data_IF_075426723377
#
_entry.id   IF_075426723377
#
_cell.length_a   1.000
_cell.length_b   1.000
_cell.length_c   1.000
_cell.angle_alpha   90.00
_cell.angle_beta   90.00
_cell.angle_gamma   90.00
#
_symmetry.space_group_name_H-M   'P 1'
#
loop_
_entity.id
_entity.type
_entity.pdbx_description
1 polymer ?
#
# COMPACT_ATOMS: atom_id res chain seq x y z
N UNK A 1 20.40 -1.13 -17.87
CA UNK A 1 19.60 -1.95 -17.65
C UNK A 1 18.18 -1.83 -17.96
N UNK A 2 17.37 -2.33 -18.94
CA UNK A 2 15.91 -1.53 -19.10
C UNK A 2 15.06 -2.14 -18.05
N UNK A 3 15.05 -1.84 -17.18
CA UNK A 3 13.51 -2.30 -16.12
C UNK A 3 12.39 -1.35 -16.78
N UNK A 4 12.15 -0.47 -17.60
CA UNK A 4 11.02 0.23 -18.43
C UNK A 4 10.61 -0.84 -19.48
N UNK A 5 9.97 -1.76 -19.50
CA UNK A 5 9.15 -2.46 -20.64
C UNK A 5 8.33 -1.31 -21.61
N UNK A 6 8.01 -0.62 -21.34
CA UNK A 6 6.80 0.41 -22.11
C UNK A 6 7.22 1.05 -22.36
N UNK A 7 6.66 2.55 -23.20
CA UNK A 7 7.44 3.50 -23.90
C UNK A 7 6.66 4.94 -23.53
N UNK A 8 5.39 4.36 -22.79
CA UNK A 8 4.09 5.38 -22.47
C UNK A 8 3.84 4.53 -20.91
N UNK A 9 3.43 5.79 -20.06
CA UNK A 9 2.66 5.44 -18.65
C UNK A 9 1.07 5.50 -19.49
N UNK A 10 0.25 4.71 -18.46
CA UNK A 10 -0.96 4.47 -18.46
C UNK A 10 -1.96 5.98 -18.81
N UNK A 11 -1.65 7.45 -18.85
CA UNK A 11 -2.35 8.32 -18.51
C UNK A 11 -1.97 9.18 -20.48
N UNK A 12 -0.56 8.97 -20.90
CA UNK A 12 -0.04 9.40 -22.02
C UNK A 12 -0.98 8.55 -23.20
N UNK A 13 -0.71 7.23 -22.78
CA UNK A 13 -1.35 6.19 -23.65
C UNK A 13 -3.30 6.78 -24.07
N UNK A 14 -3.74 6.30 -22.54
CA UNK A 14 -5.17 7.11 -22.52
C UNK A 14 -5.49 8.18 -23.15
N UNK A 15 -4.70 9.37 -23.30
CA UNK A 15 -4.57 10.71 -24.09
C UNK A 15 -4.25 9.87 -25.70
N UNK A 16 -3.89 9.58 -26.32
CA UNK A 16 -3.26 9.55 -27.58
C UNK A 16 -4.67 8.48 -27.69
N UNK A 17 -5.21 7.31 -27.09
CA UNK A 17 -6.46 6.45 -27.79
C UNK A 17 -7.73 6.88 -27.68
N UNK A 18 -7.76 7.89 -26.74
CA UNK A 18 -9.06 8.73 -26.52
C UNK A 18 -10.64 7.86 -26.69
N UNK A 19 -10.24 6.63 -26.35
CA UNK A 19 -11.45 5.71 -26.20
C UNK A 19 -12.14 6.19 -24.49
N UNK A 20 -13.91 5.51 -24.59
CA UNK A 20 -14.76 6.02 -23.95
C UNK A 20 -14.06 5.16 -22.18
N UNK A 21 -14.01 5.96 -21.18
CA UNK A 21 -13.84 5.46 -20.05
C UNK A 21 -14.88 4.90 -19.22
N UNK A 22 -14.96 3.54 -18.46
CA UNK A 22 -15.70 3.14 -17.71
C UNK A 22 -15.05 3.29 -16.46
N UNK A 23 -15.62 3.96 -15.31
CA UNK A 23 -14.84 3.93 -14.16
C UNK A 23 -15.84 2.57 -13.33
N UNK A 24 -14.75 1.66 -12.54
CA UNK A 24 -15.01 0.88 -11.58
C UNK A 24 -15.22 0.94 -10.14
N UNK A 25 -16.10 1.70 -9.25
CA UNK A 25 -16.05 1.77 -7.91
C UNK A 25 -16.14 3.43 -8.06
N UNK A 26 -16.58 3.88 -7.00
CA UNK A 26 -17.00 5.36 -6.12
C UNK A 26 -16.82 5.64 -4.88
N UNK A 27 -15.50 5.26 -4.99
CA UNK A 27 -15.00 5.55 -3.46
C UNK A 27 -13.74 6.56 -3.64
N UNK A 28 -13.10 7.08 -2.86
CA UNK A 28 -11.51 7.43 -2.67
C UNK A 28 -10.17 7.42 -3.91
N UNK A 29 -10.51 6.14 -4.59
CA UNK A 29 -9.90 6.05 -5.56
C UNK A 29 -10.17 6.64 -6.79
N UNK A 30 -11.80 6.54 -6.98
CA UNK A 30 -12.23 6.58 -8.24
C UNK A 30 -12.15 8.66 -8.26
N UNK A 31 -12.03 9.31 -6.57
CA UNK A 31 -12.25 10.61 -6.90
C UNK A 31 -10.88 10.92 -7.14
N UNK A 32 -9.46 10.40 -6.46
CA UNK A 32 -8.05 10.23 -7.81
C UNK A 32 -8.04 10.47 -8.52
N UNK A 33 -8.48 9.08 -9.17
CA UNK A 33 -8.49 8.86 -10.54
C UNK A 33 -9.15 9.71 -11.39
N UNK A 34 -10.64 10.55 -11.14
CA UNK A 34 -11.18 11.42 -11.54
C UNK A 34 -10.41 13.07 -11.28
N UNK A 35 -10.16 12.97 -10.79
CA UNK A 35 -8.95 14.25 -10.25
C UNK A 35 -7.60 14.45 -11.31
N UNK A 36 -7.31 13.05 -11.76
CA UNK A 36 -6.06 12.83 -12.55
C UNK A 36 -6.16 13.22 -13.85
N UNK A 37 -7.54 12.28 -14.42
CA UNK A 37 -8.25 12.50 -15.75
C UNK A 37 -8.51 13.72 -16.31
N UNK A 38 -9.13 14.60 -15.07
CA UNK A 38 -8.91 16.26 -15.07
C UNK A 38 -7.68 17.00 -15.33
N UNK A 39 -6.98 16.59 -14.57
CA UNK A 39 -5.28 17.49 -14.99
C UNK A 39 -4.95 16.69 -16.18
N UNK A 40 -5.32 15.98 -16.62
CA UNK A 40 -4.64 15.55 -17.77
C UNK A 40 -5.70 15.71 -18.99
N UNK A 41 -6.91 16.14 -18.73
CA UNK A 41 -7.78 16.58 -19.95
C UNK A 41 -8.60 15.58 -20.50
N UNK A 42 -8.95 14.46 -20.12
CA UNK A 42 -9.16 13.40 -20.09
C UNK A 42 -10.69 13.16 -19.28
N UNK A 43 -11.03 13.88 -18.35
CA UNK A 43 -12.62 13.63 -17.98
C UNK A 43 -13.56 14.08 -18.43
N UNK A 44 -13.60 14.41 -19.56
CA UNK A 44 -14.68 14.22 -20.83
C UNK A 44 -14.48 12.70 -21.55
N UNK A 45 -13.89 11.47 -21.45
CA UNK A 45 -13.75 10.67 -21.82
C UNK A 45 -14.44 9.33 -20.89
N UNK A 46 -14.83 10.31 -19.65
CA UNK A 46 -15.45 9.37 -18.88
C UNK A 46 -16.69 9.41 -18.99
N UNK A 47 -17.42 8.01 -19.84
CA UNK A 47 -19.03 7.53 -20.20
C UNK A 47 -19.85 7.34 -19.28
N UNK A 48 -19.00 6.27 -18.12
CA UNK A 48 -19.91 5.67 -17.65
C UNK A 48 -19.21 5.26 -16.37
N UNK A 49 -20.03 4.86 -15.02
CA UNK A 49 -19.63 4.69 -13.70
C UNK A 49 -20.67 3.38 -13.46
N UNK A 50 -19.63 2.48 -12.48
CA UNK A 50 -20.67 1.32 -12.37
C UNK A 50 -19.74 0.81 -10.89
N UNK A 51 -20.47 -0.13 -10.56
CA UNK A 51 -20.72 -0.68 -9.07
C UNK A 51 -20.72 -2.30 -9.25
N UNK A 52 -19.89 -3.16 -8.49
CA UNK A 52 -20.71 -4.56 -8.33
C UNK A 52 -21.51 -4.64 -7.99
N UNK A 53 -23.08 -5.71 -8.63
CA UNK A 53 -23.77 -6.31 -8.61
C UNK A 53 -24.36 -5.66 -6.76
N UNK A 54 -23.76 -6.26 -5.62
CA UNK A 54 -24.53 -6.17 -4.31
C UNK A 54 -23.98 -4.57 -4.08
N UNK A 55 -23.14 -3.73 -4.58
CA UNK A 55 -23.20 -2.00 -4.55
C UNK A 55 -23.68 -0.97 -5.11
N UNK A 56 -24.32 -1.52 -6.27
CA UNK A 56 -25.36 -1.06 -7.61
C UNK A 56 -26.38 -0.07 -6.49
N UNK A 57 -26.38 0.69 -5.85
CA UNK A 57 -27.71 1.36 -5.56
C UNK A 57 -27.86 2.89 -5.69
N UNK A 58 -29.02 3.21 -5.93
CA UNK A 58 -29.78 4.40 -6.57
C UNK A 58 -28.69 5.85 -6.28
N UNK A 59 -28.00 6.13 -6.97
CA UNK A 59 -27.13 7.23 -6.62
C UNK A 59 -26.64 7.84 -7.49
N UNK A 60 -26.23 9.05 -7.66
CA UNK A 60 -25.32 9.36 -8.61
C UNK A 60 -23.52 9.17 -7.90
N UNK A 61 -23.13 9.95 -8.93
CA UNK A 61 -21.41 9.98 -8.69
C UNK A 61 -20.40 10.70 -9.21
N UNK A 62 -20.30 11.83 -9.06
CA UNK A 62 -19.83 12.85 -10.01
C UNK A 62 -20.62 13.48 -11.07
N UNK A 63 -21.98 13.25 -11.07
CA UNK A 63 -22.91 13.21 -12.17
C UNK A 63 -23.60 12.23 -12.51
N UNK A 64 -22.60 10.96 -12.64
CA UNK A 64 -22.92 9.73 -12.90
C UNK A 64 -24.19 9.17 -12.85
N UNK A 65 -24.79 8.32 -12.92
CA UNK A 65 -25.55 7.23 -12.64
C UNK A 65 -24.65 6.25 -12.26
N UNK A 66 -24.94 5.70 -11.15
CA UNK A 66 -23.39 4.22 -10.77
C UNK A 66 -24.79 3.42 -11.16
N UNK A 67 -24.34 2.08 -11.85
CA UNK A 67 -25.30 1.48 -12.72
C UNK A 67 -24.26 -0.29 -12.74
N UNK A 68 -25.09 -0.65 -12.65
CA UNK A 68 -24.38 -2.54 -12.83
C UNK A 68 -23.55 -2.51 -13.97
N UNK A 69 -22.31 -3.79 -13.82
CA UNK A 69 -21.62 -4.09 -14.67
C UNK A 69 -22.32 -4.17 -16.18
N UNK A 70 -23.55 -5.00 -16.29
CA UNK A 70 -24.01 -5.34 -17.36
C UNK A 70 -24.83 -4.55 -18.15
N UNK A 71 -25.77 -3.29 -17.09
CA UNK A 71 -26.03 -1.75 -17.63
C UNK A 71 -25.29 -1.09 -18.49
N UNK A 72 -23.67 -1.15 -17.83
CA UNK A 72 -22.68 0.10 -18.63
C UNK A 72 -22.30 -1.04 -19.49
N UNK A 73 -22.06 -2.16 -20.01
CA UNK A 73 -22.22 -2.57 -21.19
C UNK A 73 -23.01 -2.19 -22.54
N UNK A 74 -24.41 -2.54 -21.73
CA UNK A 74 -25.88 -1.61 -22.74
C UNK A 74 -25.51 -0.67 -23.24
N UNK A 75 -25.22 0.26 -22.07
CA UNK A 75 -25.38 1.62 -22.31
C UNK A 75 -23.76 2.33 -23.46
N UNK A 76 -22.67 1.48 -23.36
CA UNK A 76 -22.15 1.97 -24.06
C UNK A 76 -21.90 1.27 -25.45
N UNK A 77 -22.57 0.14 -25.88
CA UNK A 77 -22.93 -0.10 -26.98
C UNK A 77 -23.14 0.22 -28.15
N UNK A 78 -22.80 0.12 -29.35
CA UNK A 78 -21.50 -0.95 -29.83
C UNK A 78 -20.24 -0.22 -29.15
N UNK A 79 -19.86 0.77 -28.61
CA UNK A 79 -18.48 1.43 -28.75
C UNK A 79 -17.54 0.57 -27.83
N UNK A 80 -16.50 -0.02 -28.56
CA UNK A 80 -15.32 -0.40 -27.68
C UNK A 80 -14.84 0.44 -26.30
N UNK A 81 -14.67 0.21 -25.28
CA UNK A 81 -14.51 1.31 -24.22
C UNK A 81 -13.31 0.36 -23.20
N UNK A 82 -12.64 1.43 -22.21
CA UNK A 82 -11.44 0.88 -21.40
C UNK A 82 -12.23 0.84 -19.93
N UNK A 83 -12.04 -0.25 -19.18
CA UNK A 83 -12.47 0.09 -18.23
C UNK A 83 -11.40 0.75 -17.00
N UNK A 84 -11.54 1.35 -16.28
CA UNK A 84 -10.23 1.67 -14.85
C UNK A 84 -10.94 1.07 -13.31
N UNK A 85 -10.16 0.37 -12.79
CA UNK A 85 -10.73 -0.42 -11.40
C UNK A 85 -10.71 0.69 -10.41
N UNK A 86 -11.09 1.37 -9.80
CA UNK A 86 -10.76 2.39 -8.97
C UNK A 86 -10.86 2.24 -7.32
N UNK A 87 -10.85 1.17 -6.73
CA UNK A 87 -10.67 0.56 -5.31
C UNK A 87 -9.55 -0.50 -5.24
N UNK A 88 -9.69 -0.85 -4.20
CA UNK A 88 -8.37 -2.04 -4.03
C UNK A 88 -9.17 -3.30 -3.00
N UNK A 89 -8.63 -4.26 -3.51
CA UNK A 89 -8.79 -5.80 -2.86
C UNK A 89 -7.74 -6.64 -3.09
N UNK A 90 -8.04 -7.53 -2.09
CA UNK A 90 -7.47 -9.01 -2.00
C UNK A 90 -8.43 -9.79 -1.68
N UNK A 91 -9.65 -10.06 -1.96
CA UNK A 91 -10.55 -10.77 -1.75
C UNK A 91 -11.16 -11.62 -3.05
N UNK A 92 -10.68 -12.89 -3.28
CA UNK A 92 -11.03 -13.76 -4.27
C UNK A 92 -12.22 -13.63 -5.31
N UNK A 93 -12.95 -13.39 -4.67
CA UNK A 93 -14.14 -13.26 -5.50
C UNK A 93 -14.60 -11.78 -6.34
N UNK A 94 -13.73 -10.50 -5.56
CA UNK A 94 -13.37 -9.76 -6.12
C UNK A 94 -12.71 -9.70 -7.49
N UNK A 95 -11.21 -10.17 -7.21
CA UNK A 95 -10.17 -10.02 -8.41
C UNK A 95 -10.58 -11.20 -9.63
N UNK A 96 -11.51 -12.28 -9.25
CA UNK A 96 -11.78 -13.12 -10.88
C UNK A 96 -13.00 -12.26 -11.18
N UNK A 97 -14.03 -11.10 -10.40
CA UNK A 97 -14.69 -10.04 -11.27
C UNK A 97 -13.87 -9.72 -12.44
N UNK A 98 -12.81 -9.00 -11.94
CA UNK A 98 -11.68 -7.92 -12.53
C UNK A 98 -11.01 -8.62 -13.70
N UNK A 99 -10.44 -9.88 -13.39
CA UNK A 99 -10.06 -10.95 -14.25
C UNK A 99 -11.03 -11.00 -15.60
N UNK A 100 -12.65 -11.61 -15.11
CA UNK A 100 -13.28 -11.52 -15.58
C UNK A 100 -13.89 -10.51 -16.67
N UNK A 101 -13.53 -9.11 -16.33
CA UNK A 101 -13.76 -8.35 -16.84
C UNK A 101 -12.64 -7.35 -17.96
N UNK A 102 -11.69 -8.42 -17.22
CA UNK A 102 -10.38 -8.06 -18.09
C UNK A 102 -10.03 -8.85 -19.64
N UNK A 103 -10.76 -9.99 -19.39
CA UNK A 103 -10.69 -10.82 -20.18
C UNK A 103 -12.21 -10.34 -21.55
N UNK A 104 -13.03 -9.84 -21.28
CA UNK A 104 -14.42 -8.98 -21.82
C UNK A 104 -14.06 -7.46 -22.27
N UNK A 105 -12.95 -6.94 -21.94
CA UNK A 105 -12.21 -5.60 -22.01
C UNK A 105 -11.04 -5.17 -22.04
N UNK A 106 -10.27 -4.07 -22.60
CA UNK A 106 -9.40 -3.22 -22.19
C UNK A 106 -9.52 -2.74 -20.63
N UNK A 107 -8.83 -3.79 -19.73
CA UNK A 107 -9.18 -2.97 -18.45
C UNK A 107 -7.23 -2.57 -17.53
N UNK A 108 -7.49 -1.73 -16.97
CA UNK A 108 -6.56 -1.26 -16.12
C UNK A 108 -6.91 -1.07 -14.67
N UNK A 109 -5.64 -1.03 -13.97
CA UNK A 109 -5.77 -0.28 -12.25
C UNK A 109 -4.65 0.47 -11.93
N UNK A 110 -5.05 1.75 -12.57
CA UNK A 110 -4.66 2.92 -12.10
C UNK A 110 -3.63 2.56 -10.75
N UNK A 111 -2.33 2.85 -10.70
CA UNK A 111 -1.34 3.39 -9.59
C UNK A 111 -1.54 4.96 -9.36
N UNK A 112 -2.30 4.89 -8.06
CA UNK A 112 -2.62 6.54 -7.61
C UNK A 112 -1.81 6.42 -6.36
N UNK A 113 -1.00 6.94 -5.94
CA UNK A 113 -0.77 6.95 -4.52
C UNK A 113 -2.02 6.65 -3.67
N UNK A 114 -1.18 6.26 -2.64
CA UNK A 114 -2.52 6.36 -1.20
C UNK A 114 -2.00 7.21 -0.24
N UNK A 115 -0.84 7.72 -0.38
CA UNK A 115 -0.41 8.79 0.48
C UNK A 115 -0.02 10.22 -0.62
N UNK A 116 0.35 11.61 -0.48
CA UNK A 116 0.99 12.39 -1.17
C UNK A 116 -0.04 12.78 -2.32
N UNK A 117 0.50 13.27 -3.31
CA UNK A 117 0.17 13.71 -4.95
C UNK A 117 1.37 13.45 -6.08
N UNK A 118 2.15 13.32 -5.54
CA UNK A 118 3.48 12.60 -6.58
C UNK A 118 3.11 11.41 -7.46
N UNK A 119 2.31 11.05 -8.33
CA UNK A 119 2.15 10.37 -9.75
C UNK A 119 3.49 9.66 -10.20
N UNK A 120 3.23 8.31 -9.69
CA UNK A 120 4.20 7.59 -10.56
C UNK A 120 4.18 7.44 -12.16
N UNK A 121 4.11 8.66 -12.62
CA UNK A 121 4.20 8.25 -14.54
C UNK A 121 5.31 8.48 -15.16
N UNK A 122 5.79 8.85 -16.45
CA UNK A 122 6.84 8.70 -17.05
C UNK A 122 7.72 9.80 -16.69
N UNK A 123 7.61 11.22 -16.28
CA UNK A 123 8.49 11.80 -15.85
C UNK A 123 9.05 11.40 -14.60
N UNK A 124 8.52 11.35 -13.86
CA UNK A 124 8.67 10.75 -12.47
C UNK A 124 9.53 9.66 -12.46
N UNK A 125 9.76 8.91 -12.98
CA UNK A 125 10.33 7.83 -13.42
C UNK A 125 11.60 7.89 -14.53
N UNK A 126 11.30 8.07 -15.55
CA UNK A 126 12.68 8.86 -16.08
C UNK A 126 13.87 9.69 -15.28
N UNK A 127 13.20 11.03 -14.17
CA UNK A 127 13.91 11.44 -13.21
C UNK A 127 14.49 10.71 -12.40
N UNK A 128 13.77 9.67 -12.31
CA UNK A 128 14.45 8.43 -10.93
C UNK A 128 15.16 7.11 -11.11
N UNK A 129 15.38 7.21 -12.45
CA UNK A 129 15.89 5.56 -13.22
C UNK A 129 17.40 5.55 -12.14
N UNK A 130 18.39 6.80 -11.90
CA UNK A 130 19.42 6.26 -10.81
C UNK A 130 19.37 5.70 -9.63
N UNK A 131 17.90 5.76 -8.99
CA UNK A 131 17.61 5.39 -7.94
C UNK A 131 17.15 4.10 -7.98
N UNK A 132 15.98 3.65 -9.37
CA UNK A 132 15.59 2.64 -9.11
C UNK A 132 16.97 1.81 -9.39
N UNK A 133 17.58 1.97 -10.46
CA UNK A 133 18.68 0.71 -11.06
C UNK A 133 19.44 0.51 -9.85
N UNK A 134 19.86 1.40 -8.93
CA UNK A 134 20.59 1.45 -7.77
C UNK A 134 19.79 -0.12 -6.45
N UNK A 135 18.28 0.58 -6.39
CA UNK A 135 17.84 -0.56 -5.74
C UNK A 135 18.19 -1.59 -6.08
N UNK A 136 17.79 -1.73 -7.56
CA UNK A 136 17.69 -3.23 -8.78
C UNK A 136 18.69 -3.73 -7.77
N UNK A 137 19.99 -3.41 -8.23
CA UNK A 137 21.05 -4.18 -7.60
C UNK A 137 21.69 -4.34 -6.09
N UNK A 138 20.79 -4.29 -5.18
CA UNK A 138 20.82 -4.53 -4.48
C UNK A 138 20.15 -5.63 -3.68
N UNK A 139 18.84 -5.70 -4.70
CA UNK A 139 17.85 -7.34 -4.00
C UNK A 139 18.58 -8.63 -4.73
N UNK A 140 18.54 -9.02 -3.36
CA UNK A 140 19.17 -10.14 -3.15
C UNK A 140 19.08 -11.72 -3.65
N UNK A 141 17.61 -12.20 -4.57
CA UNK A 141 17.19 -12.91 -5.21
C UNK A 141 16.77 -12.53 -6.82
N UNK A 142 16.59 -13.41 -7.59
CA UNK A 142 15.44 -13.56 -8.65
C UNK A 142 14.49 -12.79 -8.57
N UNK A 143 13.64 -13.46 -7.56
CA UNK A 143 11.97 -13.25 -7.41
C UNK A 143 12.37 -11.70 -7.23
N UNK A 144 12.85 -11.18 -6.00
CA UNK A 144 12.81 -9.93 -5.77
C UNK A 144 13.26 -8.70 -7.05
N UNK A 145 14.25 -9.21 -7.77
CA UNK A 145 14.40 -8.90 -9.15
C UNK A 145 13.18 -8.66 -10.43
N UNK A 146 12.45 -9.80 -9.51
CA UNK A 146 11.21 -10.33 -11.19
C UNK A 146 10.23 -9.12 -10.56
N UNK A 147 9.81 -9.39 -9.66
CA UNK A 147 8.83 -8.27 -8.58
C UNK A 147 8.89 -7.17 -8.48
N UNK A 148 10.54 -6.59 -8.47
CA UNK A 148 10.32 -5.16 -8.72
C UNK A 148 9.88 -4.65 -10.16
N UNK A 149 10.76 -5.00 -11.11
CA UNK A 149 10.98 -4.60 -12.84
C UNK A 149 9.11 -4.49 -12.92
N UNK A 150 8.47 -6.04 -12.50
CA UNK A 150 6.94 -5.76 -12.81
C UNK A 150 6.34 -4.97 -12.38
N UNK A 151 6.53 -4.54 -10.48
CA UNK A 151 6.29 -3.81 -10.05
C UNK A 151 5.99 -2.47 -10.43
N UNK A 152 7.40 -1.84 -11.25
CA UNK A 152 7.86 -0.67 -11.67
C UNK A 152 7.12 -0.55 -12.62
N UNK A 153 6.75 -1.55 -13.82
CA UNK A 153 5.86 -1.55 -14.87
C UNK A 153 4.69 -1.05 -14.93
N UNK A 154 3.45 -2.08 -13.59
CA UNK A 154 2.34 -2.21 -13.14
C UNK A 154 2.43 -0.46 -12.30
N UNK A 155 3.16 -0.01 -11.70
CA UNK A 155 2.86 1.46 -11.74
C UNK A 155 2.83 2.44 -12.93
N UNK A 156 3.76 1.95 -13.89
CA UNK A 156 3.68 3.18 -15.11
C UNK A 156 2.47 3.15 -15.93
N UNK A 157 1.78 1.51 -15.83
CA UNK A 157 0.77 1.29 -16.88
C UNK A 157 -0.62 0.73 -16.57
N UNK A 158 -0.59 0.50 -14.88
CA UNK A 158 -1.68 0.31 -14.41
C UNK A 158 -2.06 -1.53 -15.37
N UNK A 159 -1.69 -1.93 -15.94
CA UNK A 159 -1.60 -3.63 -16.14
C UNK A 159 -1.44 -4.18 -14.82
N UNK A 160 -2.83 -5.37 -14.56
CA UNK A 160 -2.55 -6.33 -13.41
C UNK A 160 -1.98 -7.46 -14.19
N UNK A 161 -1.47 -7.90 -15.24
CA UNK A 161 -0.02 -9.16 -15.84
C UNK A 161 0.73 -8.93 -15.15
N UNK A 162 1.35 -7.47 -14.88
CA UNK A 162 2.40 -7.07 -14.40
C UNK A 162 2.35 -8.02 -12.29
N UNK A 163 1.74 -7.72 -12.47
CA UNK A 163 1.08 -7.94 -10.58
C UNK A 163 0.91 -9.33 -10.95
N UNK A 164 0.54 -10.10 -11.31
CA UNK A 164 -0.09 -11.55 -11.51
C UNK A 164 1.27 -12.32 -11.84
N UNK A 165 2.30 -12.00 -12.44
CA UNK A 165 3.63 -11.95 -13.10
C UNK A 165 4.78 -12.12 -12.02
N UNK A 166 4.46 -11.38 -11.22
CA UNK A 166 5.26 -11.37 -9.62
C UNK A 166 4.81 -11.78 -8.21
N UNK A 167 3.42 -12.46 -8.47
CA UNK A 167 2.88 -12.90 -7.05
C UNK A 167 3.29 -13.51 -6.38
N UNK A 168 3.75 -13.37 -4.66
CA UNK A 168 4.46 -14.47 -3.93
C UNK A 168 3.40 -14.92 -2.78
N UNK A 169 3.27 -16.36 -2.94
CA UNK A 169 2.29 -17.30 -2.04
C UNK A 169 3.06 -16.99 -0.67
N UNK A 170 2.27 -17.41 0.68
CA UNK A 170 2.34 -16.93 1.77
C UNK A 170 3.88 -17.99 2.51
N UNK A 171 4.20 -19.02 1.55
CA UNK A 171 5.28 -19.75 1.91
C UNK A 171 6.51 -18.96 1.29
N UNK A 172 6.23 -18.57 0.31
CA UNK A 172 7.93 -17.73 -0.19
C UNK A 172 8.05 -16.37 0.93
N UNK A 173 7.09 -15.90 1.60
CA UNK A 173 7.34 -14.53 2.46
C UNK A 173 7.85 -15.09 3.91
N UNK A 174 6.98 -16.58 4.16
CA UNK A 174 7.42 -17.02 5.40
C UNK A 174 8.91 -17.37 5.41
N UNK A 175 9.64 -18.05 4.06
CA UNK A 175 10.88 -18.91 4.03
C UNK A 175 11.84 -17.74 4.17
N UNK A 176 11.76 -16.08 3.79
CA UNK A 176 12.43 -14.97 4.28
C UNK A 176 12.12 -14.76 5.75
N UNK A 177 11.64 -14.98 6.24
CA UNK A 177 11.15 -14.45 7.56
C UNK A 177 11.75 -15.65 8.31
N UNK A 178 12.32 -17.00 7.79
CA UNK A 178 12.94 -18.22 8.92
C UNK A 178 14.00 -17.60 9.94
N UNK A 179 14.67 -16.72 9.41
CA UNK A 179 15.74 -15.81 10.15
C UNK A 179 15.26 -15.03 11.06
N UNK A 180 13.76 -14.90 11.62
CA UNK A 180 13.83 -14.33 12.69
C UNK A 180 14.20 -14.75 13.95
N UNK A 181 15.05 -14.06 14.82
CA UNK A 181 15.56 -14.40 16.25
C UNK A 181 14.41 -13.97 17.11
N UNK A 182 14.84 -14.72 18.80
CA UNK A 182 13.77 -14.13 19.34
C UNK A 182 14.26 -12.54 19.74
N UNK A 183 13.03 -11.95 20.35
CA UNK A 183 12.54 -10.98 20.46
C UNK A 183 11.53 -10.08 20.32
N UNK A 184 10.92 -8.89 20.27
CA UNK A 184 10.08 -8.11 20.44
C UNK A 184 9.51 -8.28 19.36
N UNK A 185 8.14 -8.26 18.74
CA UNK A 185 7.39 -8.39 17.52
C UNK A 185 7.06 -7.04 17.68
N UNK A 186 7.31 -5.67 16.25
CA UNK A 186 6.84 -4.33 16.54
C UNK A 186 6.07 -4.51 15.07
N UNK A 187 4.69 -4.26 15.67
CA UNK A 187 3.88 -3.92 14.51
C UNK A 187 3.58 -2.63 15.09
N UNK A 188 3.91 -1.98 13.56
CA UNK A 188 3.65 -0.07 13.08
C UNK A 188 2.42 -0.20 12.13
N UNK A 189 1.17 0.02 12.18
CA UNK A 189 -0.15 -0.10 11.83
C UNK A 189 -0.57 -1.59 11.62
N UNK A 190 -0.71 -1.71 12.83
CA UNK A 190 -1.51 -2.61 13.55
C UNK A 190 -2.65 -3.09 13.30
N UNK A 191 -3.88 -2.04 13.10
CA UNK A 191 -5.12 -2.67 12.47
C UNK A 191 -5.55 -3.15 13.50
N UNK A 192 -6.42 -4.25 13.01
CA UNK A 192 -7.31 -5.15 14.07
C UNK A 192 -6.19 -5.98 14.40
N UNK A 193 -5.19 -6.48 14.09
CA UNK A 193 -4.08 -7.31 14.62
C UNK A 193 -4.12 -8.89 14.19
N UNK A 194 -4.38 -8.77 13.11
CA UNK A 194 -4.68 -9.80 11.98
C UNK A 194 -3.12 -10.18 11.67
N UNK A 195 -2.00 -9.17 11.59
CA UNK A 195 -0.62 -9.49 11.20
C UNK A 195 -0.67 -9.75 13.13
N UNK A 196 -0.58 -9.39 13.67
CA UNK A 196 0.02 -10.28 15.45
C UNK A 196 -0.24 -11.49 15.41
N UNK A 197 -1.78 -12.27 14.92
CA UNK A 197 -2.04 -13.23 14.89
C UNK A 197 -1.36 -14.50 13.83
N UNK A 198 -1.15 -13.82 12.84
CA UNK A 198 -0.12 -14.36 11.72
C UNK A 198 1.66 -14.91 12.01
N UNK A 199 1.68 -13.69 12.52
CA UNK A 199 3.14 -13.78 12.91
C UNK A 199 3.91 -14.28 13.85
N UNK A 200 2.90 -14.18 15.06
CA UNK A 200 3.15 -14.73 16.41
C UNK A 200 3.14 -16.58 16.40
N UNK A 201 2.03 -16.61 15.59
CA UNK A 201 1.75 -18.01 15.81
C UNK A 201 2.38 -18.82 14.74
N UNK A 202 3.23 -18.20 13.91
CA UNK A 202 4.05 -18.60 12.31
C UNK A 202 5.44 -18.78 14.16
N UNK A 203 5.89 -17.38 14.46
CA UNK A 203 7.27 -17.42 14.89
C UNK A 203 6.97 -17.69 16.48
N UNK A 204 7.04 -18.57 17.09
CA UNK A 204 6.85 -18.88 18.70
C UNK A 204 8.20 -18.55 19.51
N UNK A 205 9.14 -17.81 18.69
CA UNK A 205 10.48 -17.31 19.42
C UNK A 205 9.94 -15.92 19.81
N UNK A 206 8.82 -15.31 19.02
CA UNK A 206 8.58 -13.85 19.51
C UNK A 206 7.31 -13.92 20.49
N UNK A 207 7.96 -13.87 21.79
CA UNK A 207 6.78 -14.15 22.85
C UNK A 207 6.09 -13.04 23.29
N UNK A 208 6.62 -11.52 22.48
CA UNK A 208 6.41 -10.31 22.81
C UNK A 208 6.31 -9.89 21.66
N UNK A 209 4.92 -9.10 21.79
CA UNK A 209 4.65 -8.10 20.63
C UNK A 209 4.31 -6.68 21.15
N UNK A 210 4.86 -5.28 20.57
CA UNK A 210 4.02 -3.96 20.40
C UNK A 210 3.62 -3.70 19.44
N UNK A 211 1.98 -3.18 19.54
CA UNK A 211 1.82 -2.97 18.23
C UNK A 211 0.69 -1.71 18.55
N UNK A 212 1.15 -0.68 17.66
CA UNK A 212 0.87 0.90 17.52
C UNK A 212 0.01 0.78 16.12
N UNK A 213 -1.08 1.73 16.76
CA UNK A 213 -2.58 1.93 15.53
C UNK A 213 -2.81 3.00 15.74
N UNK A 214 -2.87 4.04 15.26
CA UNK A 214 -3.75 5.73 15.49
C UNK A 214 -4.80 5.62 15.45
N UNK A 215 -5.83 4.72 14.70
CA UNK A 215 -7.05 4.74 14.25
C UNK A 215 -7.54 4.27 15.77
N UNK A 216 -9.41 5.20 15.91
CA UNK A 216 -9.51 4.67 17.06
C UNK A 216 -10.44 3.40 17.35
N UNK A 217 -11.16 3.22 16.29
CA UNK A 217 -12.24 2.24 15.95
C UNK A 217 -11.14 0.74 15.93
N UNK A 218 -10.46 1.14 14.89
CA UNK A 218 -9.23 -0.31 14.69
C UNK A 218 -8.41 -0.60 15.97
N UNK A 219 -7.80 0.15 16.95
CA UNK A 219 -7.57 0.26 18.17
C UNK A 219 -8.59 -0.75 18.66
N UNK A 220 -9.26 -0.23 19.05
CA UNK A 220 -10.59 -1.09 20.13
C UNK A 220 -10.90 -2.40 19.53
N UNK A 221 -10.05 -3.12 18.40
CA UNK A 221 -10.61 -3.96 17.85
C UNK A 221 -9.46 -5.06 18.17
N UNK A 222 -7.98 -4.14 18.09
CA UNK A 222 -6.87 -4.44 18.05
C UNK A 222 -6.26 -5.12 19.74
N UNK A 223 -6.72 -4.39 20.55
CA UNK A 223 -6.99 -4.58 22.10
C UNK A 223 -7.67 -5.56 22.48
N UNK A 224 -8.75 -6.15 21.50
CA UNK A 224 -9.94 -7.38 22.07
C UNK A 224 -9.25 -8.57 21.31
N UNK A 225 -7.90 -8.17 20.00
CA UNK A 225 -7.35 -9.15 19.74
C UNK A 225 -5.94 -9.89 20.33
N UNK A 226 -5.48 -8.46 21.01
CA UNK A 226 -4.42 -8.43 22.43
C UNK A 226 -4.94 -9.40 23.54
N UNK A 227 -5.99 -9.34 23.95
CA UNK A 227 -6.67 -9.90 25.23
C UNK A 227 -6.37 -11.50 24.57
N UNK A 228 -7.13 -12.00 23.08
CA UNK A 228 -7.14 -13.13 22.97
C UNK A 228 -5.43 -13.78 22.83
N UNK A 229 -4.83 -13.46 22.28
CA UNK A 229 -3.26 -13.75 22.43
C UNK A 229 -2.63 -13.54 23.67
N UNK A 230 -2.88 -12.96 24.97
CA UNK A 230 -2.62 -13.08 26.08
C UNK A 230 -2.94 -13.95 26.50
N UNK A 231 -4.19 -14.32 26.33
CA UNK A 231 -4.56 -15.74 26.61
C UNK A 231 -3.86 -17.02 26.27
N UNK A 232 -3.09 -17.08 25.07
CA UNK A 232 -2.41 -17.62 24.65
C UNK A 232 -1.34 -17.80 25.03
N UNK A 233 -0.95 -16.81 25.80
CA UNK A 233 0.64 -16.67 26.63
C UNK A 233 1.32 -15.54 25.73
N UNK A 234 1.26 -14.80 25.07
CA UNK A 234 2.04 -14.10 24.54
C UNK A 234 1.94 -12.85 25.35
N UNK A 235 3.10 -11.82 25.57
CA UNK A 235 2.74 -10.58 26.17
C UNK A 235 2.13 -9.36 25.27
N UNK A 236 1.55 -9.02 25.22
CA UNK A 236 1.12 -7.54 23.87
C UNK A 236 1.16 -6.04 24.62
N UNK A 237 1.55 -5.41 23.98
CA UNK A 237 1.44 -4.11 24.46
C UNK A 237 0.83 -3.05 23.54
N UNK A 238 -0.46 -2.34 23.18
CA UNK A 238 -1.36 -2.09 22.31
C UNK A 238 -0.89 -0.76 22.20
N UNK A 239 -0.29 0.36 21.65
CA UNK A 239 -0.52 1.96 21.95
C UNK A 239 -1.50 2.47 20.76
N UNK A 240 -1.97 3.41 21.14
CA UNK A 240 -2.59 4.33 20.53
C UNK A 240 -2.07 5.40 20.42
N UNK A 241 -0.73 5.27 18.92
CA UNK A 241 -0.48 6.82 18.84
C UNK A 241 0.30 6.35 16.64
N UNK A 242 -0.02 7.46 16.64
CA UNK A 242 1.13 7.57 15.24
C UNK A 242 2.40 7.43 15.50
N UNK A 243 3.21 6.39 14.21
CA UNK A 243 4.71 6.58 14.10
C UNK A 243 5.08 7.35 14.07
N UNK A 244 6.34 8.01 13.84
CA UNK A 244 7.12 9.43 13.65
C UNK A 244 9.04 9.03 13.79
N UNK A 245 9.40 10.19 13.37
CA UNK A 245 10.62 10.48 13.58
C UNK A 245 11.22 11.12 14.68
N UNK A 246 10.38 11.46 15.57
CA UNK A 246 10.59 12.13 16.94
C UNK A 246 9.19 11.76 17.46
N UNK A 247 9.45 11.62 18.83
CA UNK A 247 8.27 11.74 19.87
C UNK A 247 7.58 13.30 20.12
N UNK A 248 6.04 13.14 20.08
CA UNK A 248 5.25 14.66 19.92
C UNK A 248 3.61 14.51 19.90
N UNK A 249 2.67 14.94 20.01
CA UNK A 249 1.89 15.24 19.52
C UNK A 249 1.16 15.61 17.78
N UNK A 250 0.39 15.26 17.12
CA UNK A 250 -0.05 15.95 15.87
C UNK A 250 -1.61 15.72 15.89
N UNK A 251 -2.13 16.96 15.03
CA UNK A 251 -3.57 17.06 14.92
C UNK A 251 -3.90 16.02 13.61
N UNK A 252 -4.91 14.82 13.92
CA UNK A 252 -5.10 14.14 12.83
C UNK A 252 -7.19 14.30 12.90
N UNK A 253 -6.76 14.16 11.22
CA UNK A 253 -8.71 14.04 11.16
C UNK A 253 -9.65 13.24 11.72
N UNK A 254 -10.28 13.74 12.37
CA UNK A 254 -11.63 12.12 12.60
C UNK A 254 -12.47 11.90 11.60
N UNK A 255 -12.52 12.87 10.43
CA UNK A 255 -13.19 12.09 8.90
C UNK A 255 -13.32 10.84 9.01
N UNK A 256 -14.23 9.99 8.77
CA UNK A 256 -14.18 8.72 8.19
C UNK A 256 -13.45 8.50 6.97
N UNK A 257 -12.15 7.81 6.52
CA UNK A 257 -11.72 7.53 5.61
C UNK A 257 -11.16 6.47 5.93
N UNK A 258 -9.47 5.29 5.22
CA UNK A 258 -8.95 4.85 5.41
C UNK A 258 -7.59 5.28 5.98
N UNK A 259 -6.93 5.26 6.88
CA UNK A 259 -5.87 6.26 7.31
C UNK A 259 -6.55 6.99 8.33
N UNK A 260 -5.83 7.16 9.37
CA UNK A 260 -5.91 8.49 10.70
C UNK A 260 -4.38 8.83 10.05
N UNK A 261 -3.92 9.85 9.63
CA UNK A 261 -3.07 10.56 8.77
C UNK A 261 -2.69 12.12 9.70
N UNK A 262 -1.51 12.25 9.96
CA UNK A 262 -1.05 13.64 10.25
C UNK A 262 -1.41 14.89 9.10
N UNK A 263 -1.90 15.80 9.52
CA UNK A 263 -2.76 17.03 8.89
C UNK A 263 -1.36 17.69 8.03
N UNK A 264 -1.07 17.90 6.71
CA UNK A 264 -0.25 18.57 6.31
C UNK A 264 -0.50 20.35 6.85
N UNK A 265 0.30 21.10 7.49
CA UNK A 265 0.42 22.44 7.90
C UNK A 265 -0.17 23.18 6.74
N UNK A 266 -1.83 22.99 6.37
CA UNK A 266 -2.54 23.99 5.40
C UNK A 266 -2.90 24.26 6.39
N UNK A 267 -3.19 25.71 6.38
CA UNK A 267 -4.27 26.65 7.00
C UNK A 267 -5.83 26.52 6.80
N UNK A 268 -6.35 25.34 6.69
CA UNK A 268 -7.62 24.72 6.40
C UNK A 268 -7.84 24.35 8.12
N UNK A 269 -8.97 25.30 8.61
CA UNK A 269 -9.88 25.12 9.52
C UNK A 269 -10.63 23.66 9.22
N UNK A 270 -9.95 22.68 9.71
CA UNK A 270 -10.42 21.16 9.74
C UNK A 270 -11.38 20.96 11.03
N UNK A 271 -12.70 20.86 10.51
CA UNK A 271 -14.05 20.93 11.79
C UNK A 271 -13.59 19.26 11.72
N UNK A 272 -13.75 19.09 13.11
CA UNK A 272 -13.75 17.32 13.23
C UNK A 272 -11.97 17.22 13.52
N UNK A 273 -10.99 17.43 13.92
CA UNK A 273 -9.32 17.63 14.56
C UNK A 273 -9.55 17.06 16.19
N UNK A 274 -8.45 15.40 16.05
CA UNK A 274 -8.14 15.46 17.52
C UNK A 274 -6.44 15.27 17.68
N UNK A 275 -5.98 15.59 18.94
CA UNK A 275 -5.24 15.09 19.02
C UNK A 275 -4.70 13.86 19.26
N UNK A 276 -3.25 13.52 18.81
CA UNK A 276 -2.83 12.13 18.83
C UNK A 276 -1.44 12.03 19.76
N UNK A 277 -0.80 11.15 20.11
CA UNK A 277 0.61 11.20 20.45
C UNK A 277 1.71 10.75 19.05
N UNK A 278 2.58 10.96 18.83
CA UNK A 278 3.40 10.28 17.89
C UNK A 278 4.67 9.63 19.00
N UNK A 279 5.24 8.47 18.55
CA UNK A 279 5.99 8.09 19.36
C UNK A 279 7.24 7.52 18.07
N UNK A 280 8.46 6.99 18.55
CA UNK A 280 9.29 6.66 17.93
C UNK A 280 9.69 5.36 18.16
N UNK A 281 10.31 4.36 17.12
CA UNK A 281 10.25 2.93 17.81
C UNK A 281 11.21 3.07 18.83
N UNK A 282 12.05 3.72 18.75
CA UNK A 282 13.44 3.78 19.59
C UNK A 282 12.45 4.70 21.26
N UNK A 283 11.50 5.08 21.14
CA UNK A 283 11.47 5.81 22.44
C UNK A 283 10.73 4.25 23.38
N UNK A 284 10.32 3.41 22.72
CA UNK A 284 9.00 2.20 22.85
C UNK A 284 10.14 1.14 23.61
N UNK A 285 9.62 0.48 24.53
CA UNK A 285 10.07 -0.62 25.96
C UNK A 285 9.86 -1.61 25.09
N UNK A 286 10.51 -2.05 24.11
CA UNK A 286 10.53 -3.54 23.54
C UNK A 286 11.94 -4.13 23.87
N UNK A 287 12.58 -4.01 24.70
CA UNK A 287 14.10 -4.58 24.88
C UNK A 287 14.83 -4.83 23.59
N UNK A 288 15.02 -6.00 22.88
CA UNK A 288 15.71 -6.71 21.72
C UNK A 288 14.36 -6.82 20.95
N UNK A 289 14.38 -5.89 19.74
CA UNK A 289 13.47 -5.96 18.45
C UNK A 289 14.44 -7.35 17.89
N UNK A 290 13.26 -8.24 17.69
CA UNK A 290 13.41 -9.77 16.72
C UNK A 290 13.04 -9.50 14.95
N UNK A 291 12.10 -8.97 14.88
CA UNK A 291 11.10 -8.24 14.16
C UNK A 291 10.15 -6.99 13.69
N UNK A 292 10.13 -6.13 12.72
CA UNK A 292 9.54 -4.86 12.94
C UNK A 292 8.46 -4.59 11.25
N UNK A 293 7.08 -4.97 11.27
CA UNK A 293 6.82 -4.47 10.33
C UNK A 293 6.50 -3.10 10.46
N UNK A 294 6.33 -2.30 9.02
CA UNK A 294 6.36 -0.71 9.00
C UNK A 294 5.05 -0.79 7.75
N UNK A 295 4.12 -0.48 8.43
CA UNK A 295 2.78 -0.48 7.29
C UNK A 295 2.10 0.88 8.10
N UNK A 296 2.09 2.07 7.97
CA UNK A 296 1.88 3.19 8.46
C UNK A 296 1.48 4.38 7.68
N UNK A 297 0.98 4.00 6.24
CA UNK A 297 0.29 4.86 5.46
C UNK A 297 0.88 5.81 5.26
N UNK A 298 1.69 5.63 4.29
CA UNK A 298 2.95 6.89 4.26
C UNK A 298 4.03 7.52 5.12
N UNK A 299 4.28 6.88 6.24
CA UNK A 299 5.29 7.78 7.23
C UNK A 299 6.61 6.54 7.28
N UNK A 300 6.27 6.15 6.45
CA UNK A 300 7.18 4.42 6.28
C UNK A 300 9.00 5.08 6.66
N UNK A 301 9.07 6.16 5.73
CA UNK A 301 10.39 7.08 6.27
C UNK A 301 10.84 7.57 7.61
N UNK A 302 9.48 8.23 7.92
CA UNK A 302 9.73 9.02 9.20
C UNK A 302 10.04 7.66 10.26
N UNK A 303 9.14 6.38 10.29
CA UNK A 303 9.23 5.42 11.09
C UNK A 303 10.49 4.73 10.92
N UNK A 304 11.17 4.91 10.40
CA UNK A 304 12.49 4.19 9.77
C UNK A 304 13.51 4.87 10.73
N UNK A 305 13.69 6.47 10.47
CA UNK A 305 14.16 7.19 10.78
C UNK A 305 14.06 7.07 12.35
N UNK A 306 13.02 7.05 13.26
CA UNK A 306 12.31 7.23 14.63
C UNK A 306 13.10 5.38 15.27
N UNK A 307 13.02 4.74 14.30
CA UNK A 307 13.97 3.57 14.53
C UNK A 307 15.19 2.88 13.83
N UNK A 308 16.04 4.18 14.22
CA UNK A 308 17.49 4.13 13.58
C UNK A 308 18.41 3.29 15.08
N UNK A 309 18.35 4.11 15.84
CA UNK A 309 19.00 3.06 17.59
C UNK A 309 18.45 1.60 17.29
N UNK A 310 17.18 1.29 17.30
CA UNK A 310 17.02 0.09 17.04
C UNK A 310 17.66 -0.84 15.90
N UNK A 311 17.50 -0.71 14.62
CA UNK A 311 18.05 -1.20 13.82
C UNK A 311 19.86 -0.94 13.61
N UNK A 312 20.23 -0.14 14.09
CA UNK A 312 21.56 -0.53 14.36
C UNK A 312 21.76 -1.34 15.75
N UNK A 313 21.07 -1.35 16.67
CA UNK A 313 21.58 -2.16 17.72
C UNK A 313 21.08 -3.62 18.03
N UNK A 314 20.06 -3.47 17.37
CA UNK A 314 19.54 -5.10 16.96
C UNK A 314 19.18 -6.22 15.90
N UNK A 315 19.49 -5.55 14.73
CA UNK A 315 19.39 -5.96 13.55
C UNK A 315 18.51 -6.66 13.56
N UNK A 316 16.92 -6.24 14.02
CA UNK A 316 15.94 -6.86 13.27
C UNK A 316 15.84 -6.96 11.57
N UNK A 317 14.74 -8.42 11.27
CA UNK A 317 14.28 -8.39 10.44
C UNK A 317 13.28 -7.26 10.42
N UNK A 318 12.88 -6.61 9.39
CA UNK A 318 12.49 -6.21 8.97
C UNK A 318 11.28 -6.19 7.47
N UNK A 319 10.04 -5.89 7.52
CA UNK A 319 9.12 -6.08 6.46
C UNK A 319 8.40 -4.39 6.49
N UNK A 320 8.25 -3.73 5.40
CA UNK A 320 8.48 -2.58 4.78
C UNK A 320 7.54 -2.27 3.84
N UNK A 321 6.16 -2.01 3.80
CA UNK A 321 5.39 -1.82 2.89
C UNK A 321 5.59 -0.63 1.94
N UNK A 322 5.88 -0.98 0.15
CA UNK A 322 6.08 0.40 -0.17
C UNK A 322 5.48 0.54 -1.19
N UNK A 323 3.70 1.01 -1.46
CA UNK A 323 2.86 1.07 -1.91
C UNK A 323 2.33 2.60 -1.76
N UNK A 324 2.32 3.21 -0.25
CA UNK A 324 2.08 4.14 -0.05
C UNK A 324 2.36 5.43 -0.67
N UNK A 325 3.54 5.66 -1.44
CA UNK A 325 4.14 6.97 -1.77
C UNK A 325 4.74 6.61 -3.22
N UNK A 326 5.06 7.24 -4.08
CA UNK A 326 5.74 7.27 -5.47
C UNK A 326 7.10 6.50 -5.16
N UNK A 327 7.33 7.29 -4.18
CA UNK A 327 9.08 6.97 -3.78
C UNK A 327 9.52 6.29 -3.27
N UNK A 328 8.32 5.58 -2.51
CA UNK A 328 8.66 4.27 -1.83
C UNK A 328 9.68 3.24 -1.64
N UNK A 329 9.46 2.84 -3.12
CA UNK A 329 9.57 1.94 -4.37
C UNK A 329 11.53 1.97 -3.99
N UNK A 330 12.47 3.24 -4.14
CA UNK A 330 13.78 3.41 -4.19
C UNK A 330 14.04 4.10 -2.51
N UNK A 331 13.66 4.86 -1.69
CA UNK A 331 13.40 5.78 -1.00
C UNK A 331 13.92 4.97 0.13
N UNK A 332 12.84 4.01 0.66
CA UNK A 332 12.91 2.95 1.38
C UNK A 332 14.23 2.51 1.81
N UNK A 333 14.59 2.05 0.45
CA UNK A 333 15.46 0.70 0.32
C UNK A 333 16.55 1.76 0.73
N UNK A 334 17.70 2.95 0.06
CA UNK A 334 18.20 3.69 0.35
C UNK A 334 18.15 3.78 1.85
N UNK A 335 17.11 4.04 2.33
CA UNK A 335 17.11 5.22 3.86
C UNK A 335 17.89 3.96 4.82
N UNK A 336 17.30 2.21 4.77
CA UNK A 336 17.42 1.70 5.36
C UNK A 336 18.89 1.19 5.22
N UNK A 337 19.56 0.91 3.97
CA UNK A 337 20.68 0.64 3.91
C UNK A 337 22.17 1.95 3.86
N UNK A 338 21.47 3.03 4.23
CA UNK A 338 22.52 4.44 5.30
C UNK A 338 22.47 3.96 6.06
N UNK A 339 21.35 3.67 6.98
CA UNK A 339 21.53 3.28 8.37
C UNK A 339 22.50 1.90 8.30
N UNK A 340 22.10 0.74 7.81
CA UNK A 340 22.82 -0.40 7.91
C UNK A 340 23.34 -1.31 6.62
N UNK A 341 24.04 -0.91 6.16
CA UNK A 341 24.69 -1.23 4.77
C UNK A 341 24.51 -2.77 4.82
N UNK A 342 24.60 -3.47 5.41
CA UNK A 342 24.42 -5.15 5.25
C UNK A 342 23.75 -6.12 5.88
N UNK A 343 22.19 -5.44 5.82
CA UNK A 343 21.11 -6.06 5.21
C UNK A 343 20.96 -6.46 3.57
N UNK A 344 20.32 -7.78 3.65
CA UNK A 344 19.82 -8.52 2.26
C UNK A 344 18.43 -7.97 1.95
N UNK A 345 18.19 -7.50 0.91
CA UNK A 345 16.72 -6.77 0.68
C UNK A 345 16.30 -8.04 -0.73
N UNK A 346 15.29 -7.59 -0.28
CA UNK A 346 14.21 -8.94 -0.98
C UNK A 346 12.51 -7.98 -0.89
N UNK A 347 12.36 -8.52 -2.09
CA UNK A 347 10.76 -7.77 -2.51
C UNK A 347 9.75 -9.08 -2.76
N UNK A 348 8.66 -8.59 -2.23
CA UNK A 348 7.74 -9.58 -2.82
C UNK A 348 6.06 -8.77 -2.88
N UNK A 349 5.32 -9.15 -3.85
CA UNK A 349 4.02 -8.90 -3.71
C UNK A 349 3.31 -9.85 -3.31
N UNK A 350 2.00 -9.59 -2.50
CA UNK A 350 0.99 -10.79 -2.39
C UNK A 350 0.00 -10.06 -3.36
N UNK A 351 -0.81 -11.09 -3.77
CA UNK A 351 -2.01 -10.55 -4.47
C UNK A 351 -3.33 -9.83 -4.17
N UNK A 352 -3.29 -8.98 -4.55
CA UNK A 352 -3.54 -7.62 -4.63
C UNK A 352 -4.39 -6.59 -5.51
N UNK A 353 -5.05 -5.95 -5.90
CA UNK A 353 -5.46 -4.87 -6.96
C UNK A 353 -5.68 -3.75 -5.87
N UNK A 354 -5.19 -2.27 -6.54
CA UNK A 354 -3.85 -1.79 -6.91
C UNK A 354 -2.51 -2.89 -6.35
N UNK A 355 -1.49 -2.79 -6.73
CA UNK A 355 0.25 -2.86 -6.08
C UNK A 355 0.41 -3.13 -4.74
N UNK A 356 -1.07 -3.36 -4.12
CA UNK A 356 -0.69 -2.74 -2.29
C UNK A 356 -0.22 -4.17 -1.74
N UNK A 357 -0.20 -4.66 -0.89
CA UNK A 357 0.22 -5.53 -0.09
C UNK A 357 1.94 -5.97 -0.57
N UNK A 358 2.67 -5.36 -1.14
CA UNK A 358 3.93 -5.10 -2.00
C UNK A 358 4.91 -4.73 -0.95
N UNK A 359 6.00 -5.65 -0.49
CA UNK A 359 6.79 -5.04 0.70
C UNK A 359 8.32 -5.36 -0.01
N UNK A 360 8.92 -4.81 0.94
CA UNK A 360 10.19 -5.00 0.77
C UNK A 360 11.04 -5.54 2.23
N UNK A 361 11.28 -6.72 2.49
CA UNK A 361 12.21 -7.24 3.00
C UNK A 361 13.71 -7.02 3.52
N UNK A 362 13.98 -7.02 4.61
CA UNK A 362 15.13 -6.18 5.04
C UNK A 362 16.21 -7.66 6.02
N UNK A 363 17.15 -8.67 5.85
CA UNK A 363 17.40 -9.46 6.60
C UNK A 363 19.16 -9.88 6.53
#
# INVERSE_FOLDING_TARGET
MNISKTKQDLWEYLSEVRRPLALYGTGDGADKIISILENHGLKDLIAAVFASDGFVRERTFHGFKVMSYGDCCKALAPKDFIVLVCFGSSRPEVLSQVEKIASEHELYVPDVPVYGSILFDRGFFEENIPDIEEVFSHLSDDISRNCYVNYINYKLTGNITYLSDCESGPDDEFGLLDGISEGCFVDLGAYYGDTLIRYLKKYPCLKRAVAVEPESHSFKRLEKCAEELESEGFGITCINALVGSSTGTEQVSTARGRGTRALPNSNVELKNTRSIDVVTVDSLDIGKAGFIKFDVEGSELAAIDGAKDTILRDRPVMKIACYHRSEDVFALVKKVLEIRPDYKVYMRHTRCIPGWDTDFYFI
#
